data_IF_819593131205
#
_entry.id   IF_819593131205
#
_cell.length_a   1.000
_cell.length_b   1.000
_cell.length_c   1.000
_cell.angle_alpha   90.00
_cell.angle_beta   90.00
_cell.angle_gamma   90.00
#
_symmetry.space_group_name_H-M   'P 1'
#
loop_
_entity.id
_entity.type
_entity.pdbx_description
1 polymer ?
#
# COMPACT_ATOMS: atom_id res chain seq x y z
N UNK A 1 -19.54 -58.92 -60.15
CA UNK A 1 -20.10 -58.96 -58.98
C UNK A 1 -19.57 -58.20 -58.20
N UNK A 2 -20.13 -56.78 -57.99
CA UNK A 2 -20.29 -56.31 -56.71
C UNK A 2 -20.35 -56.09 -55.38
N UNK A 3 -20.25 -56.71 -54.57
CA UNK A 3 -20.20 -56.79 -53.21
C UNK A 3 -20.33 -55.25 -52.40
N UNK A 4 -21.17 -54.66 -52.32
CA UNK A 4 -21.63 -53.43 -51.99
C UNK A 4 -21.67 -53.26 -50.36
N UNK A 5 -20.54 -53.06 -49.53
CA UNK A 5 -20.46 -53.15 -48.09
C UNK A 5 -21.09 -51.65 -47.62
N UNK A 6 -22.59 -51.85 -47.28
CA UNK A 6 -23.32 -50.86 -46.24
C UNK A 6 -22.64 -50.27 -45.49
N UNK A 7 -22.09 -49.54 -45.16
CA UNK A 7 -21.73 -48.93 -43.69
C UNK A 7 -22.72 -48.38 -42.98
N UNK A 8 -22.80 -48.85 -42.03
CA UNK A 8 -23.60 -47.93 -40.78
C UNK A 8 -22.89 -47.10 -40.16
N UNK A 9 -23.85 -46.14 -39.99
CA UNK A 9 -23.94 -44.81 -39.62
C UNK A 9 -23.63 -44.98 -37.77
N UNK A 10 -22.42 -45.56 -37.16
CA UNK A 10 -22.23 -45.76 -35.80
C UNK A 10 -22.75 -43.71 -35.15
N UNK A 11 -23.77 -43.97 -34.44
CA UNK A 11 -24.29 -42.99 -33.60
C UNK A 11 -23.06 -42.69 -32.73
N UNK A 12 -22.76 -41.47 -33.03
CA UNK A 12 -21.16 -40.72 -32.18
C UNK A 12 -22.12 -40.26 -31.33
N UNK A 13 -22.24 -40.31 -30.42
CA UNK A 13 -23.27 -40.10 -29.00
C UNK A 13 -21.91 -39.46 -28.75
N UNK A 14 -21.85 -37.88 -29.04
CA UNK A 14 -20.83 -37.00 -28.18
C UNK A 14 -21.76 -36.62 -27.51
N UNK A 15 -21.09 -37.27 -26.30
CA UNK A 15 -21.14 -37.30 -24.96
C UNK A 15 -21.08 -35.61 -24.12
N UNK A 16 -21.55 -34.67 -24.81
CA UNK A 16 -21.62 -33.41 -24.15
C UNK A 16 -20.82 -33.63 -22.70
N UNK A 17 -19.39 -33.74 -22.35
CA UNK A 17 -19.06 -33.43 -20.98
C UNK A 17 -19.50 -32.11 -20.68
N UNK A 18 -20.24 -31.97 -19.83
CA UNK A 18 -20.19 -30.61 -19.35
C UNK A 18 -19.04 -30.15 -18.34
N UNK A 19 -17.91 -29.44 -19.27
CA UNK A 19 -16.65 -28.85 -18.53
C UNK A 19 -17.28 -27.75 -17.56
N UNK A 20 -17.89 -28.53 -16.52
CA UNK A 20 -17.85 -27.24 -15.25
C UNK A 20 -16.49 -26.68 -15.05
N UNK A 21 -16.53 -25.63 -15.71
CA UNK A 21 -15.17 -24.27 -15.51
C UNK A 21 -15.92 -23.49 -13.77
N UNK A 22 -15.26 -24.58 -12.72
CA UNK A 22 -15.28 -23.87 -11.44
C UNK A 22 -14.42 -23.12 -11.85
N UNK A 23 -14.98 -21.69 -12.45
CA UNK A 23 -14.08 -19.96 -11.95
C UNK A 23 -14.57 -19.94 -10.59
N UNK A 24 -13.21 -20.69 -9.71
CA UNK A 24 -13.10 -20.03 -8.25
C UNK A 24 -12.74 -18.50 -8.34
N UNK A 25 -14.30 -17.78 -8.25
CA UNK A 25 -14.61 -16.68 -8.51
C UNK A 25 -13.38 -16.42 -6.89
N UNK A 26 -12.11 -15.96 -6.78
CA UNK A 26 -11.57 -15.29 -6.12
C UNK A 26 -11.83 -13.95 -5.75
N UNK A 27 -13.48 -14.00 -4.93
CA UNK A 27 -13.77 -12.37 -4.61
C UNK A 27 -12.47 -11.92 -3.73
N UNK A 28 -11.63 -11.56 -4.24
CA UNK A 28 -11.11 -10.76 -3.49
C UNK A 28 -12.09 -9.44 -2.87
N UNK A 29 -12.37 -9.93 -1.91
CA UNK A 29 -12.97 -9.23 -0.78
C UNK A 29 -11.81 -7.85 -0.57
N UNK A 30 -12.03 -6.89 -1.48
CA UNK A 30 -11.21 -5.80 -1.29
C UNK A 30 -12.38 -5.05 -0.08
N UNK A 31 -11.91 -5.40 1.59
CA UNK A 31 -12.43 -4.50 2.28
C UNK A 31 -11.93 -2.87 2.13
N UNK A 32 -12.72 -2.22 1.44
CA UNK A 32 -12.67 -0.90 1.03
C UNK A 32 -13.32 -0.23 2.56
N UNK A 33 -12.44 -0.27 3.19
CA UNK A 33 -12.33 0.48 4.27
C UNK A 33 -12.35 1.80 4.04
N UNK A 34 -13.71 2.63 4.12
CA UNK A 34 -14.35 4.00 4.39
C UNK A 34 -14.00 4.55 5.36
N UNK A 35 -12.58 4.96 5.15
CA UNK A 35 -11.80 5.96 6.23
C UNK A 35 -12.43 7.25 6.42
N UNK A 36 -13.28 6.91 7.10
CA UNK A 36 -14.05 8.68 7.39
C UNK A 36 -13.20 9.49 8.26
N UNK A 37 -12.74 10.31 7.45
CA UNK A 37 -12.06 11.32 7.34
C UNK A 37 -12.43 12.08 8.37
N UNK A 38 -12.09 12.07 9.72
CA UNK A 38 -12.22 13.35 10.76
C UNK A 38 -11.32 13.42 10.85
N UNK A 39 -11.01 15.10 10.20
CA UNK A 39 -10.18 16.21 10.65
C UNK A 39 -10.60 16.28 11.80
N UNK A 40 -9.42 16.06 12.82
CA UNK A 40 -9.43 16.86 13.93
C UNK A 40 -8.67 17.97 14.21
N UNK A 41 -9.32 19.37 13.99
CA UNK A 41 -8.55 20.39 14.06
C UNK A 41 -7.72 21.04 15.27
N UNK A 42 -7.41 20.51 16.51
CA UNK A 42 -6.68 20.47 17.33
C UNK A 42 -5.85 19.58 17.99
N UNK A 43 -5.05 19.45 17.59
CA UNK A 43 -3.96 18.98 18.00
C UNK A 43 -2.37 20.14 18.33
N UNK A 44 -2.59 20.66 18.51
CA UNK A 44 -1.12 21.94 18.82
C UNK A 44 0.17 20.80 19.06
N UNK A 45 0.23 20.07 18.94
CA UNK A 45 1.63 19.18 19.29
C UNK A 45 2.90 20.02 18.33
N UNK A 46 3.51 20.49 19.33
CA UNK A 46 4.88 21.21 18.68
C UNK A 46 5.74 20.24 17.71
N UNK A 47 5.65 19.08 17.03
CA UNK A 47 6.60 18.64 16.44
C UNK A 47 6.39 19.51 14.48
N UNK A 48 7.64 19.75 14.44
CA UNK A 48 7.93 20.98 12.79
C UNK A 48 7.02 20.00 11.85
N UNK A 49 6.14 19.65 11.76
CA UNK A 49 5.72 19.20 10.69
C UNK A 49 4.24 19.69 10.95
N UNK A 50 3.95 20.20 9.76
CA UNK A 50 2.69 21.32 9.27
C UNK A 50 0.84 20.33 9.22
N UNK A 51 1.40 18.97 9.29
CA UNK A 51 0.47 18.26 9.31
C UNK A 51 0.08 16.95 9.65
N UNK A 52 -1.25 16.09 10.21
CA UNK A 52 -0.99 14.89 10.92
C UNK A 52 -2.34 14.14 10.18
N UNK A 53 -1.58 12.76 9.99
CA UNK A 53 -3.35 12.16 9.35
C UNK A 53 -3.16 10.37 10.64
N UNK A 54 -4.07 9.93 10.33
CA UNK A 54 -4.58 8.75 11.72
C UNK A 54 -4.60 7.58 10.56
N UNK A 55 -3.80 7.04 11.34
CA UNK A 55 -3.37 5.59 10.85
C UNK A 55 -4.51 4.50 11.43
N UNK A 56 -5.77 3.98 11.10
CA UNK A 56 -6.96 3.39 11.92
C UNK A 56 -6.41 2.13 12.14
N UNK A 57 -6.37 1.17 13.24
CA UNK A 57 -5.75 0.16 13.71
C UNK A 57 -7.41 -0.88 13.78
N UNK A 58 -7.07 -1.99 13.66
CA UNK A 58 -8.45 -2.93 13.46
C UNK A 58 -9.19 -2.88 15.32
N UNK A 59 -8.42 -3.20 16.57
CA UNK A 59 -8.75 -3.15 17.37
C UNK A 59 -9.76 -1.12 17.67
N UNK A 60 -9.58 -0.41 16.92
CA UNK A 60 -10.73 0.64 17.01
C UNK A 60 -9.88 1.88 17.56
N UNK A 61 -8.36 1.48 18.01
CA UNK A 61 -7.56 2.50 17.79
C UNK A 61 -6.85 3.48 16.98
N UNK A 62 -6.54 4.60 17.27
CA UNK A 62 -5.56 5.22 16.08
C UNK A 62 -4.22 5.76 16.23
N UNK A 63 -2.92 5.71 15.53
CA UNK A 63 -2.02 6.41 15.57
C UNK A 63 -1.98 7.36 14.83
N UNK A 64 -0.90 9.05 15.33
CA UNK A 64 -1.23 9.96 14.31
C UNK A 64 0.44 9.44 13.82
N UNK A 65 0.41 10.25 13.10
CA UNK A 65 1.18 10.13 12.12
C UNK A 65 1.59 11.35 11.28
N UNK A 66 2.96 12.33 11.71
CA UNK A 66 3.19 13.74 11.51
C UNK A 66 3.58 13.62 9.65
N UNK A 67 3.42 14.30 8.96
CA UNK A 67 3.64 14.80 7.82
C UNK A 67 4.12 16.23 7.24
N UNK A 68 4.86 16.34 6.19
CA UNK A 68 5.12 17.45 5.14
C UNK A 68 5.23 17.11 3.89
N UNK A 69 4.15 17.50 3.14
CA UNK A 69 3.69 17.34 1.65
C UNK A 69 4.51 18.62 1.33
N UNK A 70 4.91 19.13 0.31
CA UNK A 70 5.20 20.24 -0.47
C UNK A 70 3.98 20.56 -2.02
N UNK A 71 3.62 19.31 -2.26
CA UNK A 71 3.19 19.49 -3.33
C UNK A 71 1.58 18.23 -3.12
N UNK A 72 0.17 18.56 -3.31
CA UNK A 72 -0.63 17.56 -3.13
C UNK A 72 -1.40 17.70 -1.84
N UNK A 73 -1.81 16.11 -1.17
CA UNK A 73 -1.83 16.01 0.18
C UNK A 73 -2.26 14.71 0.21
N UNK A 74 -1.87 14.01 1.42
CA UNK A 74 -1.85 12.61 2.34
C UNK A 74 -3.64 12.78 2.30
N UNK A 75 -3.90 11.45 1.43
CA UNK A 75 -5.09 11.63 1.65
C UNK A 75 -6.02 10.31 2.90
N UNK A 76 -4.98 9.17 3.08
CA UNK A 76 -4.76 8.88 4.08
C UNK A 76 -3.38 7.35 4.56
N UNK A 77 -3.39 6.96 5.19
CA UNK A 77 -2.13 6.33 5.57
C UNK A 77 -2.93 4.23 5.65
N UNK A 78 -2.35 3.67 5.27
CA UNK A 78 -2.60 2.32 5.45
C UNK A 78 -2.06 0.76 5.40
N UNK A 79 -1.78 0.20 6.95
CA UNK A 79 -1.00 -0.33 7.51
C UNK A 79 -1.13 -1.60 6.98
N UNK A 80 -0.35 -2.56 6.11
CA UNK A 80 -0.20 -3.96 6.13
C UNK A 80 1.17 -4.66 7.22
N UNK A 81 0.08 -5.26 8.29
CA UNK A 81 1.35 -5.40 9.26
C UNK A 81 1.92 -6.81 8.80
N UNK A 82 1.35 -7.77 8.00
CA UNK A 82 1.88 -9.01 7.57
C UNK A 82 3.06 -8.67 6.68
N UNK A 83 3.42 -7.12 5.58
CA UNK A 83 4.36 -7.17 4.98
C UNK A 83 5.31 -5.96 5.71
N UNK A 84 4.74 -5.72 7.04
CA UNK A 84 5.67 -4.72 7.27
C UNK A 84 5.32 -3.25 6.98
N UNK A 85 4.49 -3.06 5.63
CA UNK A 85 4.42 -1.77 4.80
C UNK A 85 3.84 -0.42 5.19
N UNK A 86 3.65 0.33 5.68
CA UNK A 86 2.93 1.50 5.52
C UNK A 86 2.55 1.95 4.23
N UNK A 87 1.68 1.87 3.65
CA UNK A 87 0.78 2.65 2.08
C UNK A 87 0.70 4.07 2.82
N UNK A 88 1.07 5.40 2.36
CA UNK A 88 0.68 6.51 1.97
C UNK A 88 0.19 6.69 0.48
N UNK A 89 -1.58 6.57 1.03
CA UNK A 89 -2.43 7.49 -0.35
C UNK A 89 -1.58 9.34 -0.80
N UNK A 90 -1.75 9.31 -1.30
CA UNK A 90 -1.40 10.65 -1.72
C UNK A 90 -2.44 11.75 -2.66
N UNK A 91 -2.61 12.52 -2.71
CA UNK A 91 -3.30 12.96 -4.66
C UNK A 91 -2.31 14.17 -4.43
N UNK A 92 -1.63 13.94 -6.00
CA UNK A 92 -1.01 15.68 -6.69
C UNK A 92 -2.19 15.88 -7.20
N UNK A 93 -2.11 17.48 -7.37
CA UNK A 93 -2.93 18.62 -7.72
C UNK A 93 -2.19 17.89 -9.64
N UNK A 94 -3.20 17.76 -10.60
CA UNK A 94 -2.12 18.37 -12.12
C UNK A 94 -1.46 19.65 -11.92
N UNK A 95 -0.27 19.39 -11.40
CA UNK A 95 0.71 20.67 -11.66
C UNK A 95 1.07 20.53 -12.69
N UNK A 96 0.63 22.26 -13.22
CA UNK A 96 1.84 22.62 -14.78
C UNK A 96 2.88 22.95 -14.32
N UNK A 97 3.50 22.84 -13.34
CA UNK A 97 4.61 22.84 -12.77
C UNK A 97 5.71 21.33 -13.00
N UNK A 98 6.53 21.06 -13.53
CA UNK A 98 7.45 20.17 -13.83
C UNK A 98 8.13 19.79 -12.44
N UNK A 99 7.68 20.16 -11.07
CA UNK A 99 8.51 19.94 -9.80
C UNK A 99 8.06 18.74 -9.45
N UNK A 100 9.18 17.86 -8.71
CA UNK A 100 8.66 16.59 -7.91
C UNK A 100 8.49 16.98 -7.30
N UNK A 101 7.74 15.94 -6.00
CA UNK A 101 7.11 16.34 -4.80
C UNK A 101 8.53 15.67 -3.61
N UNK A 102 7.95 16.07 -2.75
CA UNK A 102 8.64 15.62 -1.22
C UNK A 102 7.96 15.29 -0.39
N UNK A 103 7.80 14.25 0.49
CA UNK A 103 7.12 13.45 1.50
C UNK A 103 7.64 13.65 2.68
N UNK A 104 8.23 14.26 3.59
CA UNK A 104 8.84 14.13 5.17
C UNK A 104 7.51 13.59 5.90
N UNK A 105 8.11 12.11 6.07
CA UNK A 105 6.82 11.38 7.47
C UNK A 105 7.60 11.08 8.63
N UNK A 106 7.07 11.27 9.61
CA UNK A 106 7.55 10.69 11.25
C UNK A 106 7.11 9.34 11.33
N UNK A 107 7.40 8.71 11.40
CA UNK A 107 7.39 7.11 11.15
C UNK A 107 7.05 6.31 12.92
N UNK A 108 6.44 6.32 13.72
CA UNK A 108 6.73 5.33 15.14
C UNK A 108 7.17 4.36 14.96
N UNK A 109 8.65 3.97 15.65
CA UNK A 109 8.89 2.33 15.59
C UNK A 109 7.89 1.55 15.64
N UNK A 110 6.79 1.44 16.50
CA UNK A 110 5.73 0.07 16.29
C UNK A 110 5.01 0.14 15.05
N UNK A 111 4.60 1.25 14.80
CA UNK A 111 3.73 1.09 13.46
C UNK A 111 4.88 0.37 12.22
N UNK A 112 5.60 0.75 11.56
CA UNK A 112 6.62 -0.22 10.75
C UNK A 112 7.91 0.23 10.67
N UNK A 113 9.10 -0.55 11.72
CA UNK A 113 10.68 -0.62 12.12
C UNK A 113 11.29 -1.32 10.97
N UNK A 114 12.51 -0.92 10.42
CA UNK A 114 13.53 -1.96 9.78
C UNK A 114 14.92 -2.01 10.33
N UNK A 115 15.00 -3.26 10.83
CA UNK A 115 15.76 -4.11 11.46
C UNK A 115 16.94 -5.09 10.70
N UNK A 116 18.06 -5.15 10.79
CA UNK A 116 19.07 -6.33 10.07
C UNK A 116 18.89 -7.03 11.35
N UNK A 117 19.64 -8.18 11.12
CA UNK A 117 20.56 -8.95 11.73
C UNK A 117 21.14 -8.64 13.79
N UNK A 118 21.08 -9.01 14.50
CA UNK A 118 21.31 -8.40 15.65
C UNK A 118 20.52 -6.60 16.22
N UNK A 119 19.68 -6.65 15.49
CA UNK A 119 18.03 -5.33 15.74
C UNK A 119 18.85 -4.11 15.84
N UNK A 120 20.16 -3.88 14.72
CA UNK A 120 20.49 -2.52 14.07
C UNK A 120 20.07 -2.40 13.01
N UNK A 121 19.77 -0.43 13.35
CA UNK A 121 18.13 -0.12 11.94
C UNK A 121 18.39 -0.23 10.83
N UNK A 122 18.73 -0.57 9.81
CA UNK A 122 18.46 -0.44 8.44
C UNK A 122 18.00 0.56 7.93
N UNK A 123 18.00 0.88 6.24
CA UNK A 123 17.35 1.74 5.97
C UNK A 123 16.15 1.03 5.07
N UNK A 124 14.87 2.03 4.91
CA UNK A 124 13.62 1.64 4.99
C UNK A 124 14.13 1.23 2.80
N UNK A 125 13.23 0.31 2.34
CA UNK A 125 12.53 0.23 1.00
C UNK A 125 11.42 1.30 0.80
N UNK A 126 11.83 1.80 0.10
CA UNK A 126 10.74 2.82 -0.51
C UNK A 126 10.10 3.03 -2.09
N UNK A 127 8.77 2.17 -2.37
CA UNK A 127 8.41 2.39 -3.69
C UNK A 127 7.42 3.35 -3.94
N UNK A 128 7.28 4.18 -4.98
CA UNK A 128 6.26 5.28 -5.27
C UNK A 128 5.69 4.59 -6.83
N UNK A 129 4.69 4.23 -6.65
CA UNK A 129 3.75 3.49 -7.51
C UNK A 129 4.18 2.28 -8.14
N UNK A 130 4.83 1.43 -7.13
CA UNK A 130 5.31 0.31 -7.19
C UNK A 130 7.01 0.06 -7.74
N UNK A 131 7.44 1.42 -7.49
CA UNK A 131 8.85 1.21 -8.31
C UNK A 131 9.65 1.80 -7.15
N UNK A 132 10.87 1.62 -7.25
CA UNK A 132 11.97 2.02 -6.42
C UNK A 132 12.21 3.34 -6.38
N UNK A 133 12.18 4.22 -5.21
CA UNK A 133 12.25 5.71 -4.85
C UNK A 133 13.66 5.97 -4.26
N UNK A 134 13.94 7.18 -4.43
CA UNK A 134 14.92 7.77 -3.37
C UNK A 134 14.39 8.38 -1.86
N UNK A 135 15.21 7.66 -0.94
CA UNK A 135 15.03 8.16 0.18
C UNK A 135 15.86 8.31 1.21
N UNK A 136 15.70 9.46 2.25
CA UNK A 136 16.59 9.59 2.60
C UNK A 136 15.86 10.11 4.36
N UNK A 137 16.56 9.34 5.33
CA UNK A 137 16.30 9.27 6.22
C UNK A 137 16.66 10.74 7.32
N UNK A 138 16.28 11.68 7.78
CA UNK A 138 16.53 12.93 8.12
C UNK A 138 16.74 12.46 9.82
N UNK A 139 16.00 12.20 10.47
CA UNK A 139 15.92 11.84 11.68
C UNK A 139 15.68 10.26 12.31
N UNK A 140 16.45 9.94 13.34
CA UNK A 140 16.39 8.68 13.76
C UNK A 140 16.30 8.88 15.28
N UNK A 141 15.33 8.53 16.33
CA UNK A 141 14.99 8.44 17.88
C UNK A 141 15.11 7.27 18.21
N UNK A 142 14.80 6.58 19.60
CA UNK A 142 14.65 5.36 19.94
C UNK A 142 12.96 5.34 19.84
N UNK A 143 11.92 6.07 19.75
CA UNK A 143 10.84 6.15 19.35
C UNK A 143 10.22 6.34 17.88
N UNK A 144 11.08 6.95 16.98
CA UNK A 144 10.69 7.75 15.81
C UNK A 144 11.38 7.25 14.53
N UNK A 145 11.21 7.59 13.82
CA UNK A 145 12.15 7.41 12.38
C UNK A 145 11.39 8.14 11.39
N UNK A 146 12.32 9.13 10.53
CA UNK A 146 12.07 10.46 9.87
C UNK A 146 12.52 10.46 8.28
N UNK A 147 11.31 10.05 7.30
CA UNK A 147 12.05 10.23 6.11
C UNK A 147 11.46 11.12 5.38
N UNK A 148 12.52 11.44 4.42
CA UNK A 148 12.23 12.21 3.30
C UNK A 148 12.22 11.81 1.76
N UNK A 149 11.15 11.39 1.26
CA UNK A 149 11.16 10.38 0.04
C UNK A 149 10.42 11.44 -0.74
N UNK A 150 11.28 11.53 -2.03
CA UNK A 150 11.23 12.19 -3.23
C UNK A 150 10.11 11.30 -4.06
N UNK A 151 8.95 12.04 -4.83
CA UNK A 151 8.04 11.15 -5.64
C UNK A 151 7.54 12.50 -7.15
N UNK A 152 7.07 11.89 -8.13
CA UNK A 152 6.92 12.33 -9.06
C UNK A 152 5.36 12.86 -9.04
N UNK A 153 5.08 14.14 -9.90
CA UNK A 153 3.85 14.93 -9.96
C UNK A 153 2.79 13.67 -9.70
N UNK A 154 2.29 13.15 -10.36
CA UNK A 154 1.16 12.05 -10.13
C UNK A 154 1.30 10.81 -10.01
N UNK A 155 2.00 10.64 -8.71
CA UNK A 155 1.94 9.63 -7.86
C UNK A 155 0.58 9.85 -7.17
N UNK A 156 0.35 8.36 -6.89
CA UNK A 156 -0.87 8.43 -5.93
C UNK A 156 -0.55 7.66 -4.50
N UNK A 157 0.52 6.36 -4.40
CA UNK A 157 0.94 5.41 -3.44
C UNK A 157 2.26 5.54 -3.31
N UNK A 158 2.45 5.89 -1.97
CA UNK A 158 4.19 5.86 -1.08
C UNK A 158 4.14 4.57 -0.87
N UNK A 159 4.67 3.70 -0.51
CA UNK A 159 5.24 2.56 0.07
C UNK A 159 6.11 1.79 1.32
N UNK A 160 6.48 2.42 1.68
CA UNK A 160 7.25 2.40 2.58
C UNK A 160 7.61 0.78 3.69
N UNK A 161 8.60 0.13 3.25
CA UNK A 161 8.63 -1.65 3.35
C UNK A 161 9.84 -1.44 4.48
N UNK A 162 9.30 -1.95 5.50
CA UNK A 162 9.85 -2.15 6.40
C UNK A 162 10.31 -4.20 6.99
N UNK A 163 10.94 -4.28 8.46
CA UNK A 163 10.96 -5.62 8.35
C UNK A 163 9.90 -6.29 9.48
N UNK A 164 9.50 -5.37 10.68
CA UNK A 164 8.98 -5.50 11.23
C UNK A 164 7.37 -4.71 11.49
N UNK A 165 6.62 -4.77 12.26
CA UNK A 165 5.27 -3.82 12.83
C UNK A 165 4.70 -4.64 14.18
N UNK A 166 4.71 -3.72 15.04
CA UNK A 166 4.40 -4.39 16.29
C UNK A 166 3.22 -3.78 17.26
N UNK A 167 2.35 -3.12 16.40
CA UNK A 167 1.17 -2.15 16.65
C UNK A 167 0.01 -3.93 16.49
N UNK A 168 -0.59 -3.18 17.80
CA UNK A 168 -1.82 -4.36 18.03
C UNK A 168 -3.43 -3.56 17.67
#
# INVERSE_FOLDING_TARGET
MQFARKISPSVFTVSMAVLILLTSSFASTIFMYKAAYAQNPNNSGSSGFGNTTNLALANGKSIPIDYLINIGKVLGVVLDKSRATLSVNISSPSATDNNNGNLTIQIPRDVVDNKKEGNADAPFRVHVDGKDATVRETDNTKTTRTLSIQFNKDAKVIDIIGSTSTVQ
#
